data_IF_692370115582
#
_entry.id   IF_692370115582
#
_cell.length_a   1.000
_cell.length_b   1.000
_cell.length_c   1.000
_cell.angle_alpha   90.00
_cell.angle_beta   90.00
_cell.angle_gamma   90.00
#
_symmetry.space_group_name_H-M   'P 1'
#
loop_
_entity.id
_entity.type
_entity.pdbx_description
1 polymer ?
#
# COMPACT_ATOMS: atom_id res chain seq x y z
N UNK A 1 13.29 -37.85 -20.53
CA UNK A 1 12.56 -37.41 -19.48
C UNK A 1 11.66 -36.49 -19.72
N UNK A 2 10.69 -36.65 -19.50
CA UNK A 2 9.23 -36.03 -19.78
C UNK A 2 9.04 -34.55 -19.03
N UNK A 3 8.35 -33.61 -20.23
CA UNK A 3 7.51 -32.86 -19.79
C UNK A 3 7.23 -31.56 -20.98
N UNK A 4 6.20 -31.57 -21.07
CA UNK A 4 5.66 -30.25 -22.27
C UNK A 4 5.81 -29.28 -21.65
N UNK A 5 5.21 -28.11 -22.55
CA UNK A 5 5.20 -26.47 -21.71
C UNK A 5 3.88 -26.30 -21.36
N UNK A 6 3.79 -24.66 -20.75
CA UNK A 6 2.90 -24.61 -19.55
C UNK A 6 1.64 -24.07 -20.24
N UNK A 7 0.62 -24.85 -20.57
CA UNK A 7 -1.05 -24.11 -21.32
C UNK A 7 -1.15 -22.80 -20.16
N UNK A 8 -1.49 -21.40 -20.50
CA UNK A 8 -2.36 -20.63 -20.50
C UNK A 8 -3.67 -20.91 -20.40
N UNK A 9 -4.49 -20.88 -19.31
CA UNK A 9 -5.77 -20.48 -19.20
C UNK A 9 -6.46 -19.78 -18.30
N UNK A 10 -7.03 -18.89 -18.69
CA UNK A 10 -7.64 -17.06 -17.94
C UNK A 10 -8.84 -17.85 -17.23
N UNK A 11 -8.81 -17.99 -16.21
CA UNK A 11 -10.31 -17.88 -15.56
C UNK A 11 -10.28 -16.84 -14.43
N UNK A 12 -11.11 -15.27 -15.16
CA UNK A 12 -11.77 -14.32 -14.29
C UNK A 12 -12.84 -15.10 -13.92
N UNK A 13 -13.60 -15.24 -12.51
CA UNK A 13 -14.75 -15.21 -11.79
C UNK A 13 -15.09 -14.20 -11.21
N UNK A 14 -15.92 -13.20 -12.11
CA UNK A 14 -16.67 -12.35 -11.09
C UNK A 14 -17.72 -13.16 -10.42
N UNK A 15 -17.79 -12.21 -8.79
CA UNK A 15 -18.88 -12.33 -8.24
C UNK A 15 -20.12 -11.50 -8.92
N UNK A 16 -20.83 -12.08 -9.48
CA UNK A 16 -22.37 -11.36 -10.17
C UNK A 16 -22.80 -10.57 -8.41
N UNK A 17 -23.11 -9.53 -8.76
CA UNK A 17 -24.44 -8.96 -8.07
C UNK A 17 -25.60 -9.47 -7.64
N UNK A 18 -26.20 -9.58 -6.34
CA UNK A 18 -27.46 -10.43 -6.46
C UNK A 18 -27.58 -9.27 -4.88
N UNK A 19 -28.71 -8.59 -5.24
CA UNK A 19 -30.09 -8.37 -4.12
C UNK A 19 -29.61 -7.02 -3.47
N UNK A 20 -29.28 -5.79 -3.57
CA UNK A 20 -30.14 -4.49 -2.81
C UNK A 20 -31.63 -4.88 -3.45
N UNK A 21 -32.23 -5.45 -2.30
CA UNK A 21 -34.05 -4.47 -2.57
C UNK A 21 -34.66 -4.89 -1.09
N UNK A 22 -34.99 -4.19 0.09
CA UNK A 22 -36.32 -5.40 1.03
C UNK A 22 -37.29 -3.89 0.45
N UNK A 23 -38.83 -5.04 0.36
CA UNK A 23 -39.73 -4.84 1.10
C UNK A 23 -40.65 -5.65 1.54
N UNK A 24 -41.74 -6.01 2.33
CA UNK A 24 -42.61 -4.72 2.83
C UNK A 24 -42.81 -4.65 4.28
N UNK A 25 -43.00 -3.43 5.28
CA UNK A 25 -42.98 -3.28 6.25
C UNK A 25 -44.82 -3.11 6.02
N UNK A 26 -45.22 -3.86 7.55
CA UNK A 26 -46.33 -4.17 7.94
C UNK A 26 -46.55 -2.78 8.53
N UNK A 27 -48.58 -2.27 8.20
CA UNK A 27 -48.29 -1.07 8.98
C UNK A 27 -49.06 -1.68 9.82
N UNK A 28 -49.07 -1.28 11.25
CA UNK A 28 -49.67 -1.83 12.30
C UNK A 28 -49.73 -0.36 12.46
N UNK A 29 -50.98 0.78 12.46
CA UNK A 29 -51.28 1.58 13.14
C UNK A 29 -52.49 0.96 13.87
N UNK A 30 -53.25 1.81 14.68
CA UNK A 30 -53.93 1.22 15.46
C UNK A 30 -55.41 2.12 15.10
N UNK A 31 -56.38 2.01 14.93
CA UNK A 31 -57.67 1.92 15.03
C UNK A 31 -58.29 3.31 15.31
N UNK A 32 -58.63 4.42 14.91
CA UNK A 32 -59.67 5.48 15.40
C UNK A 32 -60.94 5.87 14.48
N UNK A 33 -61.93 5.81 14.50
CA UNK A 33 -62.61 6.40 13.67
C UNK A 33 -63.60 7.99 14.31
N UNK A 34 -62.94 9.25 14.02
CA UNK A 34 -63.86 10.25 13.97
C UNK A 34 -63.83 10.87 12.88
N UNK A 35 -65.13 11.35 12.05
CA UNK A 35 -64.94 11.27 10.48
C UNK A 35 -66.45 11.50 10.49
N UNK A 36 -67.29 12.65 10.88
CA UNK A 36 -68.82 13.23 9.93
C UNK A 36 -68.64 13.20 8.75
N UNK A 37 -69.39 12.81 7.76
CA UNK A 37 -69.81 13.27 6.51
C UNK A 37 -71.38 13.64 6.87
N UNK A 38 -71.69 14.71 6.58
CA UNK A 38 -73.25 15.22 6.17
C UNK A 38 -73.67 15.10 5.02
N UNK A 39 -75.41 14.58 4.95
CA UNK A 39 -76.35 15.40 4.60
C UNK A 39 -78.06 15.02 4.57
N UNK A 40 -78.67 15.60 3.84
CA UNK A 40 -79.53 15.91 4.60
C UNK A 40 -81.20 15.05 4.50
N UNK A 41 -82.15 15.42 4.70
CA UNK A 41 -83.65 15.08 4.61
C UNK A 41 -84.65 16.02 5.37
N UNK A 42 -84.99 17.06 4.63
CA UNK A 42 -86.23 17.69 4.70
C UNK A 42 -87.12 16.93 4.70
N UNK A 43 -88.79 16.88 5.83
CA UNK A 43 -89.20 18.15 5.90
C UNK A 43 -90.60 17.32 6.50
N UNK A 44 -91.33 17.94 7.85
CA UNK A 44 -92.62 18.51 7.77
C UNK A 44 -93.62 17.87 7.45
N UNK A 45 -94.42 16.91 8.26
CA UNK A 45 -95.65 16.79 8.12
C UNK A 45 -96.74 17.23 9.56
N UNK A 46 -97.11 18.48 9.30
CA UNK A 46 -98.13 18.84 10.34
C UNK A 46 -99.75 18.24 9.95
N UNK A 47 -100.99 17.97 11.31
CA UNK A 47 -101.74 16.82 10.76
C UNK A 47 -102.39 17.31 12.10
N UNK A 48 -103.32 18.34 12.39
CA UNK A 48 -104.26 19.03 12.80
C UNK A 48 -105.49 16.91 13.41
N UNK A 49 -105.80 17.67 15.13
CA UNK A 49 -106.76 17.92 15.80
C UNK A 49 -108.01 16.89 15.15
N UNK A 50 -108.57 15.91 15.98
CA UNK A 50 -110.30 15.91 16.47
C UNK A 50 -110.19 15.23 17.45
N UNK A 51 -110.75 15.77 19.11
CA UNK A 51 -112.06 16.39 19.27
C UNK A 51 -112.57 14.78 19.83
N UNK A 52 -113.25 14.82 21.02
CA UNK A 52 -113.98 13.74 21.17
C UNK A 52 -114.25 13.97 23.17
N UNK A 53 -115.04 14.39 23.79
CA UNK A 53 -115.33 14.14 24.54
C UNK A 53 -116.90 14.28 24.75
N UNK A 54 -117.43 13.68 25.87
CA UNK A 54 -117.20 13.22 27.48
C UNK A 54 -117.91 12.10 27.63
N UNK A 55 -117.72 11.37 29.35
CA UNK A 55 -118.63 10.78 30.19
C UNK A 55 -118.50 11.05 31.44
N UNK A 56 -119.08 12.20 31.47
CA UNK A 56 -120.14 12.79 33.02
C UNK A 56 -119.58 11.59 34.51
N UNK A 57 -118.93 11.66 35.54
CA UNK A 57 -118.83 11.65 36.83
C UNK A 57 -118.49 13.09 37.30
N UNK A 58 -119.65 13.80 38.00
CA UNK A 58 -119.34 14.86 39.03
C UNK A 58 -118.73 14.40 40.02
N UNK A 59 -117.44 15.15 40.45
CA UNK A 59 -117.04 15.07 41.35
C UNK A 59 -116.76 16.57 41.67
N UNK A 60 -117.45 17.16 42.78
CA UNK A 60 -117.61 18.73 43.41
C UNK A 60 -115.73 18.79 43.59
N UNK A 61 -116.27 20.30 42.55
CA UNK A 61 -114.92 21.22 43.33
C UNK A 61 -115.29 21.31 44.41
N UNK A 62 -114.48 20.72 45.74
CA UNK A 62 -114.26 21.66 46.92
C UNK A 62 -112.68 22.60 46.58
N UNK A 63 -113.18 23.99 46.54
CA UNK A 63 -111.75 24.97 46.66
C UNK A 63 -111.94 25.21 48.15
N UNK A 64 -110.42 24.39 48.12
CA UNK A 64 -109.89 24.42 49.23
C UNK A 64 -108.80 26.08 48.79
N UNK A 65 -109.15 26.76 49.09
CA UNK A 65 -107.82 27.78 48.95
C UNK A 65 -106.54 27.20 50.45
N UNK A 66 -106.13 26.19 49.35
CA UNK A 66 -104.50 26.01 49.98
C UNK A 66 -103.74 25.80 49.04
N UNK A 67 -104.27 26.11 47.57
CA UNK A 67 -102.83 25.96 46.71
C UNK A 67 -102.29 26.94 45.70
N UNK A 68 -102.44 28.28 46.57
CA UNK A 68 -101.41 29.32 46.28
C UNK A 68 -99.53 29.36 46.51
N UNK A 69 -100.17 28.49 48.18
CA UNK A 69 -98.68 27.93 48.78
C UNK A 69 -98.20 27.32 47.98
N UNK A 70 -98.19 25.96 47.68
CA UNK A 70 -97.91 24.97 47.22
C UNK A 70 -97.59 25.15 45.64
N UNK A 71 -98.23 25.99 44.67
CA UNK A 71 -98.00 26.30 44.07
C UNK A 71 -96.58 27.22 43.69
N UNK A 72 -96.17 28.04 44.11
CA UNK A 72 -95.28 29.05 45.01
C UNK A 72 -93.80 28.03 45.20
N UNK A 73 -93.80 27.41 45.64
CA UNK A 73 -92.78 26.04 46.42
C UNK A 73 -92.48 25.88 45.15
N UNK A 74 -93.87 25.22 44.34
CA UNK A 74 -93.26 24.74 43.41
C UNK A 74 -92.63 25.41 41.73
N UNK A 75 -92.86 27.11 42.03
CA UNK A 75 -92.22 27.69 41.15
C UNK A 75 -90.55 27.54 41.46
N UNK A 76 -90.37 28.05 42.87
CA UNK A 76 -89.19 27.79 43.61
C UNK A 76 -88.59 26.69 43.50
N UNK A 77 -88.71 25.79 43.52
CA UNK A 77 -88.05 24.45 43.68
C UNK A 77 -87.70 23.93 41.95
N UNK A 78 -88.91 24.70 41.43
CA UNK A 78 -88.24 24.58 39.44
C UNK A 78 -87.05 25.78 39.12
N UNK A 79 -87.48 26.78 39.42
CA UNK A 79 -86.12 27.92 39.67
C UNK A 79 -84.73 27.50 40.34
N UNK A 80 -84.71 26.69 41.56
CA UNK A 80 -83.45 26.23 42.36
C UNK A 80 -83.19 25.12 41.51
N UNK A 81 -84.09 23.79 40.43
CA UNK A 81 -83.53 22.82 39.99
C UNK A 81 -83.03 23.35 38.45
N UNK A 82 -83.42 24.91 37.71
CA UNK A 82 -82.84 25.43 37.22
C UNK A 82 -81.44 26.22 37.27
N UNK A 83 -80.89 26.44 37.89
CA UNK A 83 -80.04 26.91 38.70
C UNK A 83 -79.04 25.93 39.39
N UNK A 84 -79.40 24.99 39.98
CA UNK A 84 -78.38 23.67 39.80
C UNK A 84 -78.28 22.96 38.50
N UNK A 85 -79.27 23.23 37.58
CA UNK A 85 -78.89 22.42 36.30
C UNK A 85 -77.45 24.05 35.31
N UNK A 86 -78.12 24.82 35.58
CA UNK A 86 -76.85 25.93 34.81
C UNK A 86 -75.57 25.92 35.94
N UNK A 87 -75.41 25.44 37.05
CA UNK A 87 -74.27 25.40 37.38
C UNK A 87 -73.31 24.19 37.22
N UNK A 88 -74.37 22.61 37.19
CA UNK A 88 -73.94 21.84 36.48
C UNK A 88 -73.51 21.66 35.78
N UNK A 89 -74.06 22.70 34.18
CA UNK A 89 -73.63 22.87 33.36
C UNK A 89 -72.14 23.98 33.24
N UNK A 90 -72.06 24.93 34.05
CA UNK A 90 -70.96 25.29 33.99
C UNK A 90 -69.41 25.02 34.89
N UNK A 91 -69.89 23.90 35.55
CA UNK A 91 -68.55 22.93 35.75
C UNK A 91 -68.66 22.21 35.05
N UNK A 92 -68.90 21.83 34.26
CA UNK A 92 -69.05 20.63 32.62
C UNK A 92 -68.08 21.33 32.32
N UNK A 93 -68.26 22.85 31.63
CA UNK A 93 -67.91 23.34 30.77
C UNK A 93 -66.51 23.88 31.55
N UNK A 94 -66.69 24.14 32.42
CA UNK A 94 -64.98 24.25 32.99
C UNK A 94 -64.01 23.09 33.20
N UNK A 95 -64.46 21.90 33.32
CA UNK A 95 -64.05 20.64 33.43
C UNK A 95 -63.33 20.60 32.11
N UNK A 96 -64.29 20.55 31.08
CA UNK A 96 -63.98 20.15 29.59
C UNK A 96 -63.12 21.31 29.20
N UNK A 97 -62.81 22.29 29.71
CA UNK A 97 -61.80 23.20 29.12
C UNK A 97 -60.47 22.96 30.01
N UNK A 98 -60.74 22.63 31.09
CA UNK A 98 -58.98 22.12 31.50
C UNK A 98 -58.69 20.72 31.17
N UNK A 99 -59.79 20.11 30.63
CA UNK A 99 -59.24 18.57 29.36
C UNK A 99 -58.72 19.57 28.39
N UNK A 100 -59.32 20.07 27.68
CA UNK A 100 -58.36 20.99 26.51
C UNK A 100 -57.42 21.39 26.80
N UNK A 101 -57.21 22.17 27.65
CA UNK A 101 -55.51 22.98 27.66
C UNK A 101 -54.74 21.93 28.87
N UNK A 102 -55.33 20.50 29.46
CA UNK A 102 -54.03 19.89 29.62
C UNK A 102 -53.90 18.73 28.11
N UNK A 103 -54.77 18.92 27.24
CA UNK A 103 -54.45 17.89 26.19
C UNK A 103 -53.94 18.69 25.60
N UNK A 104 -53.66 19.91 25.69
CA UNK A 104 -52.73 20.64 24.56
C UNK A 104 -51.29 21.22 25.40
N UNK A 105 -50.99 21.07 26.29
CA UNK A 105 -49.90 20.72 27.05
C UNK A 105 -49.60 19.65 27.47
N UNK A 106 -49.78 18.78 26.92
CA UNK A 106 -49.19 17.25 26.23
C UNK A 106 -49.00 17.61 24.87
N UNK A 107 -49.76 17.79 23.94
CA UNK A 107 -49.24 17.47 22.60
C UNK A 107 -48.42 18.87 22.50
N UNK A 108 -48.26 20.22 22.90
CA UNK A 108 -46.76 20.82 22.95
C UNK A 108 -45.46 20.35 23.71
N UNK A 109 -45.91 19.32 24.82
CA UNK A 109 -44.71 19.08 25.63
C UNK A 109 -44.35 17.59 24.54
N UNK A 110 -44.90 16.86 23.87
CA UNK A 110 -44.67 15.61 22.83
C UNK A 110 -44.13 16.38 21.26
N UNK A 111 -44.35 17.36 21.25
CA UNK A 111 -43.75 18.10 19.93
C UNK A 111 -42.59 18.55 20.21
N UNK A 112 -42.34 19.11 21.53
CA UNK A 112 -41.06 19.45 22.24
C UNK A 112 -40.24 18.71 22.17
N UNK A 113 -40.63 17.29 22.55
CA UNK A 113 -39.61 16.15 22.49
C UNK A 113 -39.15 15.84 21.40
N UNK A 114 -40.19 15.54 20.10
CA UNK A 114 -39.41 15.02 19.13
C UNK A 114 -38.74 16.39 18.57
N UNK A 115 -38.94 17.59 18.28
CA UNK A 115 -37.87 18.46 17.68
C UNK A 115 -36.48 18.21 18.61
N UNK A 116 -36.28 17.94 19.78
CA UNK A 116 -35.88 17.83 20.54
C UNK A 116 -34.73 16.51 19.61
N UNK A 117 -35.39 15.26 19.59
CA UNK A 117 -35.05 13.74 19.07
C UNK A 117 -34.42 14.57 17.47
N UNK A 118 -35.27 14.65 16.92
CA UNK A 118 -34.62 15.06 15.66
C UNK A 118 -33.48 16.27 15.48
N UNK A 119 -33.36 16.99 16.92
CA UNK A 119 -32.33 18.04 16.55
C UNK A 119 -31.07 17.10 16.69
N UNK A 120 -31.12 16.05 17.72
CA UNK A 120 -29.74 15.17 18.28
C UNK A 120 -29.52 13.81 17.02
N UNK A 121 -30.85 13.79 16.15
CA UNK A 121 -30.43 12.56 15.29
C UNK A 121 -29.73 13.53 13.76
N UNK A 122 -30.16 14.86 13.81
CA UNK A 122 -30.00 15.40 12.41
C UNK A 122 -28.70 15.67 12.82
N UNK A 123 -27.87 16.04 14.04
CA UNK A 123 -26.29 15.97 14.65
C UNK A 123 -25.29 14.98 14.19
N UNK A 124 -26.09 14.01 15.01
CA UNK A 124 -25.11 12.19 14.78
C UNK A 124 -25.01 12.30 13.31
N UNK A 125 -26.25 12.47 12.40
CA UNK A 125 -26.19 12.36 10.75
C UNK A 125 -24.77 13.38 10.61
N UNK A 126 -25.07 14.56 11.04
CA UNK A 126 -23.90 15.44 10.54
C UNK A 126 -22.66 14.80 10.56
N UNK A 127 -22.32 14.56 11.75
CA UNK A 127 -21.06 14.12 12.76
C UNK A 127 -20.28 12.32 11.72
N UNK A 128 -21.58 11.63 11.37
CA UNK A 128 -21.09 10.39 10.85
C UNK A 128 -21.04 11.32 9.09
N UNK A 129 -21.76 12.09 8.84
CA UNK A 129 -21.69 12.13 7.08
C UNK A 129 -19.84 13.17 6.67
N UNK A 130 -19.25 13.46 7.70
CA UNK A 130 -18.42 14.10 8.41
C UNK A 130 -17.18 13.43 8.59
N UNK A 131 -17.38 12.33 8.86
CA UNK A 131 -16.70 11.23 9.53
C UNK A 131 -15.99 10.39 8.26
N UNK A 132 -17.31 10.44 7.27
CA UNK A 132 -16.96 9.72 5.91
C UNK A 132 -16.32 11.02 5.34
N UNK A 133 -16.39 12.02 5.08
CA UNK A 133 -16.08 12.54 4.00
C UNK A 133 -14.21 13.12 4.77
N UNK A 134 -13.82 12.89 5.94
CA UNK A 134 -12.54 13.04 6.27
C UNK A 134 -11.79 11.19 6.07
N UNK A 135 -12.63 10.75 6.27
CA UNK A 135 -12.26 9.11 5.58
C UNK A 135 -11.31 8.93 4.06
N UNK A 136 -12.70 9.57 3.50
CA UNK A 136 -12.28 9.32 1.66
C UNK A 136 -11.24 10.65 1.20
N UNK A 137 -10.87 12.08 1.83
CA UNK A 137 -10.47 12.34 1.79
C UNK A 137 -8.57 11.55 2.39
N UNK A 138 -8.79 11.54 3.38
CA UNK A 138 -7.83 10.42 3.72
C UNK A 138 -7.37 9.33 2.98
N UNK A 139 -8.03 8.38 2.29
CA UNK A 139 -8.04 7.62 1.44
C UNK A 139 -7.70 8.25 0.20
N UNK A 140 -8.15 9.61 -0.32
CA UNK A 140 -7.59 9.91 -1.36
C UNK A 140 -6.40 10.76 -1.37
N UNK A 141 -5.64 10.85 -0.31
CA UNK A 141 -4.56 11.11 -0.22
C UNK A 141 -3.30 10.37 -0.05
N UNK A 142 -3.94 9.18 0.48
CA UNK A 142 -3.00 7.50 0.70
C UNK A 142 -2.89 6.93 -0.71
N UNK A 143 -4.03 7.13 -1.72
CA UNK A 143 -3.80 6.92 -2.99
C UNK A 143 -3.27 7.91 -3.82
N UNK A 144 -3.14 8.77 -3.54
CA UNK A 144 -2.13 9.93 -4.19
C UNK A 144 -0.61 9.27 -3.85
N UNK A 145 -0.39 9.50 -2.08
CA UNK A 145 1.06 8.92 -2.10
C UNK A 145 1.75 8.19 -2.41
N UNK A 146 0.52 6.70 -2.83
CA UNK A 146 1.23 5.52 -3.41
C UNK A 146 1.59 5.63 -5.28
N UNK A 147 0.68 6.54 -5.68
CA UNK A 147 0.71 7.00 -7.12
C UNK A 147 1.87 7.74 -7.46
N UNK A 148 2.02 8.53 -6.57
CA UNK A 148 3.26 9.16 -6.54
C UNK A 148 4.82 8.13 -5.86
N UNK A 149 4.63 7.34 -5.12
CA UNK A 149 5.77 6.65 -5.02
C UNK A 149 5.81 5.47 -6.39
N UNK A 150 4.70 4.91 -6.66
CA UNK A 150 4.62 4.06 -8.21
C UNK A 150 5.25 5.07 -8.98
N UNK A 151 5.31 5.78 -9.02
CA UNK A 151 5.90 6.97 -10.46
C UNK A 151 7.17 7.20 -9.84
N UNK A 152 8.10 7.67 -8.57
CA UNK A 152 9.33 7.52 -8.67
C UNK A 152 10.08 6.28 -8.98
N UNK A 153 9.45 4.95 -8.45
CA UNK A 153 9.56 3.31 -8.65
C UNK A 153 9.95 3.18 -10.48
N UNK A 154 9.02 3.84 -11.17
CA UNK A 154 9.07 3.38 -12.32
C UNK A 154 9.93 4.29 -13.01
N UNK A 155 10.39 5.55 -12.76
CA UNK A 155 11.35 6.60 -13.08
C UNK A 155 12.74 5.73 -12.61
N UNK A 156 12.56 5.46 -12.05
CA UNK A 156 13.94 4.89 -10.68
C UNK A 156 14.35 3.71 -11.96
N UNK A 157 13.60 2.75 -12.55
CA UNK A 157 13.57 1.46 -12.86
C UNK A 157 13.88 2.33 -14.70
N UNK A 158 13.38 3.19 -15.11
CA UNK A 158 13.35 3.21 -16.54
C UNK A 158 14.59 4.29 -16.55
N UNK A 159 15.17 4.76 -15.63
CA UNK A 159 16.69 5.37 -15.56
C UNK A 159 17.34 4.01 -15.52
N UNK A 160 17.51 3.14 -14.46
CA UNK A 160 18.20 1.88 -14.75
C UNK A 160 18.22 1.13 -16.32
N UNK A 161 17.15 0.98 -16.81
CA UNK A 161 16.74 0.53 -18.40
C UNK A 161 17.78 1.66 -19.31
N UNK A 162 17.64 2.93 -19.01
CA UNK A 162 18.41 4.08 -19.89
C UNK A 162 19.99 4.03 -19.51
N UNK A 163 20.54 3.81 -18.54
CA UNK A 163 21.68 3.19 -18.13
C UNK A 163 22.31 1.87 -18.74
N UNK A 164 21.88 1.24 -18.60
CA UNK A 164 22.16 -0.14 -19.10
C UNK A 164 22.11 -0.25 -20.90
N UNK A 165 21.06 0.30 -21.39
CA UNK A 165 21.37 0.58 -22.78
C UNK A 165 22.35 1.70 -23.00
N UNK A 166 22.52 2.96 -22.68
CA UNK A 166 23.79 3.21 -22.54
C UNK A 166 25.41 2.73 -22.46
N UNK A 167 25.10 1.66 -21.44
CA UNK A 167 26.43 0.57 -21.63
C UNK A 167 26.57 0.31 -22.79
N UNK A 168 25.21 -0.45 -23.07
CA UNK A 168 25.28 -1.38 -24.46
C UNK A 168 25.54 -0.50 -25.54
N UNK A 169 25.21 0.58 -25.83
CA UNK A 169 25.44 1.56 -26.68
C UNK A 169 26.82 1.43 -26.84
N UNK A 170 27.80 1.93 -25.82
CA UNK A 170 29.33 2.56 -25.58
C UNK A 170 29.93 0.87 -25.99
N UNK A 171 29.43 -0.11 -24.87
CA UNK A 171 30.05 -1.60 -25.52
C UNK A 171 29.70 -1.72 -27.48
N UNK A 172 29.25 -1.18 -27.37
CA UNK A 172 29.09 -1.41 -28.78
C UNK A 172 30.41 -0.72 -30.20
N UNK A 173 29.90 0.58 -29.37
CA UNK A 173 30.73 1.84 -30.32
C UNK A 173 32.59 1.55 -29.93
N UNK A 174 32.87 1.01 -28.93
CA UNK A 174 34.00 0.17 -28.60
C UNK A 174 34.44 -0.55 -29.59
N UNK A 175 33.52 -1.71 -29.52
CA UNK A 175 33.58 -2.67 -30.60
C UNK A 175 33.70 -1.92 -31.88
N UNK A 176 32.93 -1.16 -32.77
CA UNK A 176 32.89 -0.42 -33.95
C UNK A 176 34.32 0.12 -34.52
N UNK A 177 34.79 1.25 -33.26
CA UNK A 177 35.92 1.43 -32.95
C UNK A 177 36.99 0.87 -33.04
N UNK A 178 37.12 -0.60 -32.12
CA UNK A 178 38.33 -1.55 -32.52
C UNK A 178 38.48 -2.72 -33.77
N UNK A 179 36.98 -2.30 -34.27
CA UNK A 179 37.20 -3.34 -35.48
C UNK A 179 37.77 -2.10 -36.90
N UNK A 180 37.24 -1.00 -36.65
CA UNK A 180 37.53 -0.08 -37.48
C UNK A 180 39.03 0.06 -37.47
N UNK A 181 40.09 0.58 -36.20
CA UNK A 181 41.14 0.43 -35.84
C UNK A 181 41.83 -1.05 -36.61
N UNK A 182 41.43 -1.78 -36.29
CA UNK A 182 42.08 -3.54 -36.82
C UNK A 182 41.92 -3.33 -38.35
N UNK A 183 40.88 -2.58 -39.07
CA UNK A 183 40.74 -2.67 -40.39
C UNK A 183 41.86 -1.78 -41.14
N UNK A 184 42.05 -0.90 -40.33
CA UNK A 184 43.03 0.11 -40.74
C UNK A 184 44.53 0.04 -40.48
N UNK A 185 44.44 -1.19 -39.42
CA UNK A 185 45.88 -1.99 -38.95
C UNK A 185 46.61 -3.55 -40.33
N UNK A 186 45.62 -3.94 -40.37
CA UNK A 186 45.29 -4.73 -41.65
C UNK A 186 45.16 -4.12 -43.12
N UNK A 187 44.78 -3.01 -43.12
CA UNK A 187 44.98 -2.18 -44.89
C UNK A 187 46.70 -1.73 -44.87
N UNK A 188 47.14 -0.77 -44.14
CA UNK A 188 48.35 -0.50 -43.37
C UNK A 188 49.30 -1.89 -43.98
N UNK A 189 49.41 -3.28 -43.03
CA UNK A 189 50.11 -4.42 -43.30
C UNK A 189 49.94 -4.95 -44.70
N UNK A 190 48.75 -4.99 -45.14
CA UNK A 190 48.79 -4.94 -46.74
C UNK A 190 49.19 -4.19 -47.69
N UNK A 191 49.54 -3.11 -47.12
CA UNK A 191 50.23 -2.03 -48.02
C UNK A 191 51.85 -2.11 -47.96
N UNK A 192 52.55 -2.66 -46.45
CA UNK A 192 53.47 -2.83 -46.26
C UNK A 192 53.87 -4.17 -47.11
N UNK A 193 53.16 -5.40 -47.01
CA UNK A 193 53.66 -6.34 -47.43
C UNK A 193 53.62 -6.59 -48.95
N UNK A 194 52.58 -5.68 -49.40
CA UNK A 194 52.39 -5.21 -51.16
C UNK A 194 54.28 -4.20 -51.65
N UNK A 195 54.48 -3.55 -50.94
CA UNK A 195 55.39 -2.94 -51.02
C UNK A 195 57.08 -3.61 -51.02
N UNK A 196 56.74 -4.80 -50.06
CA UNK A 196 58.13 -5.35 -49.98
C UNK A 196 57.99 -6.86 -51.23
N UNK A 197 57.32 -6.97 -51.89
CA UNK A 197 56.59 -7.65 -52.88
C UNK A 197 57.51 -7.07 -53.99
N UNK A 198 56.86 -5.39 -54.27
CA UNK A 198 57.49 -4.56 -55.26
C UNK A 198 59.36 -4.50 -55.04
N UNK A 199 59.32 -4.58 -53.56
CA UNK A 199 61.30 -4.56 -53.77
C UNK A 199 61.68 -5.49 -53.88
N UNK A 200 60.93 -6.99 -53.73
CA UNK A 200 61.76 -7.97 -54.07
C UNK A 200 61.67 -7.88 -55.82
N UNK A 201 60.62 -7.90 -56.62
CA UNK A 201 60.39 -7.71 -58.06
C UNK A 201 61.54 -6.74 -58.53
N UNK A 202 61.78 -5.49 -57.98
CA UNK A 202 63.04 -4.61 -58.38
C UNK A 202 64.39 -5.44 -57.69
N UNK A 203 64.58 -6.07 -56.61
CA UNK A 203 65.50 -6.61 -56.49
C UNK A 203 65.76 -8.04 -57.26
N UNK A 204 65.27 -8.62 -58.29
CA UNK A 204 64.98 -9.59 -58.80
C UNK A 204 65.22 -8.68 -60.34
N UNK A 205 64.89 -7.99 -60.91
CA UNK A 205 64.99 -7.34 -61.66
C UNK A 205 66.33 -6.88 -62.30
N UNK A 206 67.02 -6.42 -60.94
CA UNK A 206 68.08 -6.07 -60.59
C UNK A 206 69.28 -6.77 -60.87
N UNK A 207 69.16 -7.93 -60.36
CA UNK A 207 69.61 -8.76 -60.03
C UNK A 207 69.55 -9.61 -61.80
N UNK A 208 68.76 -9.86 -62.74
CA UNK A 208 68.73 -10.26 -63.94
C UNK A 208 69.70 -9.47 -64.89
N UNK A 209 69.10 -7.48 -64.32
CA UNK A 209 70.21 -6.70 -64.89
C UNK A 209 71.30 -6.97 -65.23
N UNK A 210 71.82 -7.39 -63.75
CA UNK A 210 73.28 -7.77 -63.51
C UNK A 210 73.73 -8.67 -64.17
N UNK A 211 73.06 -10.24 -64.09
CA UNK A 211 73.43 -10.89 -64.76
C UNK A 211 73.66 -10.94 -66.45
N UNK A 212 73.06 -9.90 -67.44
CA UNK A 212 72.93 -9.58 -68.51
C UNK A 212 74.29 -8.38 -68.54
N UNK A 213 74.03 -7.44 -67.80
CA UNK A 213 75.31 -6.53 -67.99
C UNK A 213 76.99 -7.82 -67.85
N UNK A 214 77.12 -8.63 -67.08
CA UNK A 214 78.13 -9.51 -66.70
C UNK A 214 78.46 -10.26 -67.58
N UNK A 215 76.97 -11.26 -68.48
CA UNK A 215 76.97 -11.99 -69.78
C UNK A 215 77.66 -10.97 -70.99
N UNK A 216 76.99 -10.02 -70.92
CA UNK A 216 77.83 -8.65 -72.12
C UNK A 216 78.82 -8.39 -71.98
N UNK A 217 79.71 -7.86 -70.32
CA UNK A 217 80.67 -8.14 -70.07
C UNK A 217 82.10 -9.46 -70.35
N UNK A 218 81.53 -10.72 -70.11
CA UNK A 218 82.03 -11.75 -70.73
C UNK A 218 82.00 -12.12 -72.12
N UNK A 219 81.12 -11.88 -72.57
CA UNK A 219 81.30 -11.88 -74.15
C UNK A 219 82.32 -10.81 -74.88
N UNK A 220 82.31 -9.54 -74.15
CA UNK A 220 83.15 -8.62 -74.43
C UNK A 220 84.69 -9.02 -74.78
N UNK A 221 84.42 -9.45 -73.28
CA UNK A 221 86.02 -10.37 -72.94
C UNK A 221 86.70 -11.44 -73.67
N UNK A 222 85.76 -12.36 -74.18
CA UNK A 222 85.48 -13.28 -75.05
C UNK A 222 86.17 -13.31 -76.59
N UNK A 223 85.48 -11.52 -77.34
CA UNK A 223 85.49 -11.55 -78.00
C UNK A 223 86.90 -10.81 -78.51
N UNK A 224 87.31 -9.97 -77.16
CA UNK A 224 88.53 -9.19 -77.41
C UNK A 224 89.93 -10.42 -77.33
N UNK A 225 89.36 -11.83 -76.72
CA UNK A 225 90.25 -12.64 -76.83
C UNK A 225 90.17 -13.92 -77.67
N UNK A 226 89.18 -13.91 -78.66
CA UNK A 226 89.24 -14.53 -80.05
C UNK A 226 89.58 -13.76 -80.91
N UNK A 227 89.46 -11.81 -80.98
CA UNK A 227 90.48 -11.37 -81.70
C UNK A 227 92.18 -11.47 -81.71
N UNK A 228 92.12 -11.32 -80.19
CA UNK A 228 93.94 -11.83 -79.77
C UNK A 228 94.03 -13.21 -79.98
N UNK A 229 93.75 -14.57 -80.39
CA UNK A 229 93.73 -15.88 -80.69
C UNK A 229 94.17 -16.00 -82.71
N UNK A 230 93.13 -15.07 -83.19
CA UNK A 230 93.55 -15.13 -84.42
C UNK A 230 94.69 -14.89 -85.25
N UNK A 231 96.09 -14.44 -83.92
CA UNK A 231 96.69 -14.01 -84.20
C UNK A 231 97.82 -14.95 -83.71
N UNK A 232 98.10 -15.76 -82.93
CA UNK A 232 98.92 -16.23 -82.11
C UNK A 232 98.63 -18.03 -82.08
N UNK A 233 98.17 -18.49 -83.05
CA UNK A 233 97.50 -19.90 -83.15
C UNK A 233 98.47 -20.27 -84.74
N UNK A 234 99.73 -19.96 -84.73
CA UNK A 234 100.88 -20.50 -86.11
C UNK A 234 101.75 -21.01 -85.22
N UNK A 235 101.94 -20.99 -84.58
CA UNK A 235 103.55 -21.35 -83.56
C UNK A 235 102.80 -21.89 -82.29
N UNK A 236 102.62 -23.33 -81.96
CA UNK A 236 103.86 -24.53 -81.95
C UNK A 236 102.97 -25.66 -81.78
N UNK A 237 102.49 -26.06 -82.58
CA UNK A 237 102.14 -27.28 -82.12
C UNK A 237 103.09 -28.68 -82.08
N UNK A 238 104.39 -28.59 -81.48
CA UNK A 238 104.95 -29.57 -81.95
C UNK A 238 106.25 -29.37 -80.45
N UNK A 239 106.07 -29.18 -79.41
CA UNK A 239 106.26 -29.63 -78.25
C UNK A 239 105.60 -30.83 -77.65
N UNK A 240 105.08 -31.48 -77.67
CA UNK A 240 104.84 -32.70 -76.95
C UNK A 240 106.01 -33.24 -76.36
N UNK A 241 106.05 -33.73 -75.08
CA UNK A 241 106.11 -35.34 -74.62
C UNK A 241 106.77 -35.34 -73.11
N UNK A 242 107.34 -34.04 -72.59
CA UNK A 242 107.66 -33.96 -71.28
C UNK A 242 107.10 -33.48 -70.05
N UNK A 243 106.27 -32.40 -70.69
CA UNK A 243 105.34 -31.82 -69.77
C UNK A 243 104.43 -32.30 -68.99
N UNK A 244 103.71 -33.97 -69.38
CA UNK A 244 103.07 -34.68 -68.70
C UNK A 244 103.37 -35.57 -67.58
N UNK A 245 104.57 -35.43 -67.47
CA UNK A 245 105.00 -36.09 -65.91
C UNK A 245 104.96 -34.98 -64.31
N UNK A 246 105.54 -33.70 -65.27
CA UNK A 246 105.24 -33.11 -63.91
C UNK A 246 103.98 -32.40 -63.82
N UNK A 247 103.11 -32.49 -64.59
CA UNK A 247 101.93 -32.04 -64.79
C UNK A 247 100.78 -33.12 -63.93
N UNK A 248 101.38 -33.87 -63.77
CA UNK A 248 100.64 -35.55 -62.68
C UNK A 248 100.91 -34.72 -61.20
N UNK A 249 102.55 -34.50 -61.16
CA UNK A 249 102.85 -33.95 -59.67
C UNK A 249 102.10 -32.42 -59.06
N UNK A 250 101.94 -31.44 -60.22
CA UNK A 250 100.89 -30.30 -60.05
C UNK A 250 99.46 -30.73 -59.93
N UNK A 251 99.47 -32.18 -60.61
CA UNK A 251 98.00 -32.13 -60.35
C UNK A 251 97.53 -32.67 -58.79
N UNK A 252 98.48 -33.46 -58.39
CA UNK A 252 97.81 -34.50 -57.25
C UNK A 252 98.61 -32.87 -56.01
N UNK A 253 99.27 -32.35 -55.91
CA UNK A 253 99.24 -31.19 -55.30
C UNK A 253 98.10 -29.94 -55.19
N UNK A 254 97.50 -30.03 -56.44
CA UNK A 254 96.31 -29.28 -56.78
C UNK A 254 94.94 -29.82 -56.46
N UNK A 255 94.93 -31.18 -56.49
CA UNK A 255 93.94 -32.19 -55.86
C UNK A 255 93.71 -32.26 -54.46
N UNK A 256 94.86 -32.51 -53.70
CA UNK A 256 95.04 -31.72 -52.13
C UNK A 256 94.90 -30.55 -51.66
N UNK A 257 95.03 -29.20 -52.40
CA UNK A 257 94.54 -27.89 -52.04
C UNK A 257 92.65 -28.42 -52.33
N UNK A 258 92.10 -28.86 -53.64
CA UNK A 258 90.99 -29.18 -53.89
C UNK A 258 90.17 -29.71 -52.57
N UNK A 259 90.75 -30.74 -52.36
CA UNK A 259 90.39 -31.81 -51.11
C UNK A 259 90.34 -31.09 -49.71
N UNK A 260 91.32 -30.07 -49.49
CA UNK A 260 91.56 -29.44 -48.53
C UNK A 260 90.61 -28.59 -48.33
N UNK A 261 90.21 -27.70 -49.21
CA UNK A 261 89.21 -26.71 -49.64
C UNK A 261 87.62 -27.28 -49.79
N UNK A 262 87.52 -28.51 -49.79
CA UNK A 262 86.26 -29.50 -49.75
C UNK A 262 86.25 -29.79 -48.73
N UNK A 263 87.18 -30.07 -47.74
CA UNK A 263 86.92 -30.21 -46.42
C UNK A 263 86.99 -29.37 -45.68
N UNK A 264 87.40 -27.52 -45.89
CA UNK A 264 87.10 -26.58 -44.97
C UNK A 264 85.26 -26.16 -45.22
N UNK A 265 85.00 -26.40 -46.52
CA UNK A 265 84.18 -26.02 -46.69
C UNK A 265 83.33 -26.69 -45.95
N UNK A 266 82.84 -28.19 -46.01
CA UNK A 266 82.15 -29.50 -45.21
C UNK A 266 82.55 -29.28 -43.59
N UNK A 267 83.64 -28.35 -43.47
CA UNK A 267 83.77 -28.23 -41.80
C UNK A 267 82.94 -26.72 -41.47
N UNK A 268 82.89 -26.00 -42.45
CA UNK A 268 81.97 -24.61 -42.32
C UNK A 268 80.48 -24.85 -42.65
N UNK A 269 80.04 -25.71 -43.27
CA UNK A 269 79.11 -26.34 -43.30
C UNK A 269 78.48 -27.01 -42.28
N UNK A 270 79.22 -27.99 -41.77
CA UNK A 270 78.84 -28.93 -40.28
C UNK A 270 78.40 -27.82 -39.34
N UNK A 271 79.84 -26.51 -38.87
CA UNK A 271 79.49 -25.52 -38.17
C UNK A 271 78.27 -24.44 -38.39
N UNK A 272 78.19 -24.18 -39.69
CA UNK A 272 76.46 -23.28 -40.10
C UNK A 272 75.43 -24.56 -39.61
N UNK A 273 75.26 -25.69 -39.82
CA UNK A 273 74.62 -26.54 -39.08
C UNK A 273 74.30 -26.98 -37.84
N UNK A 274 75.27 -26.86 -37.04
CA UNK A 274 75.35 -27.50 -35.50
C UNK A 274 75.10 -25.82 -34.86
N UNK A 275 74.96 -24.85 -35.02
CA UNK A 275 74.64 -23.47 -34.99
C UNK A 275 73.28 -23.48 -35.17
N UNK A 276 72.91 -23.72 -36.09
CA UNK A 276 71.59 -23.44 -36.41
C UNK A 276 70.71 -24.25 -35.75
N UNK A 277 71.24 -25.39 -35.79
CA UNK A 277 70.62 -26.85 -34.33
C UNK A 277 70.41 -25.92 -32.62
N UNK A 278 71.63 -25.73 -32.73
CA UNK A 278 71.38 -24.96 -31.23
C UNK A 278 71.00 -23.55 -31.37
N UNK A 279 70.88 -22.98 -32.18
CA UNK A 279 70.03 -21.48 -32.51
C UNK A 279 68.35 -22.02 -31.64
N UNK A 280 67.66 -23.01 -33.29
CA UNK A 280 67.07 -23.48 -32.85
C UNK A 280 66.01 -24.10 -31.58
N UNK A 281 67.28 -24.64 -30.90
CA UNK A 281 67.29 -25.56 -29.48
C UNK A 281 66.75 -24.24 -28.53
N UNK A 282 67.66 -23.32 -28.59
CA UNK A 282 67.34 -22.39 -27.60
C UNK A 282 66.05 -21.45 -27.88
N UNK A 283 65.60 -21.06 -29.17
CA UNK A 283 64.77 -20.04 -29.35
C UNK A 283 63.08 -20.84 -29.21
N UNK A 284 63.50 -22.62 -29.53
CA UNK A 284 62.04 -23.55 -29.13
C UNK A 284 62.02 -23.85 -27.61
N UNK A 285 63.22 -23.37 -26.57
CA UNK A 285 63.10 -23.41 -25.21
C UNK A 285 62.71 -22.25 -24.72
N UNK A 286 63.04 -20.75 -25.29
CA UNK A 286 62.87 -19.29 -24.69
C UNK A 286 60.88 -19.67 -24.81
N UNK A 287 60.55 -20.21 -26.29
CA UNK A 287 59.09 -20.60 -26.79
C UNK A 287 58.41 -21.17 -25.69
N UNK A 288 58.80 -22.37 -25.34
CA UNK A 288 58.26 -22.36 -23.74
C UNK A 288 58.46 -22.30 -22.78
N UNK A 289 59.23 -21.18 -22.40
CA UNK A 289 59.24 -20.81 -21.05
C UNK A 289 57.98 -19.80 -21.31
N UNK A 290 58.01 -18.83 -22.43
CA UNK A 290 57.02 -17.95 -22.30
C UNK A 290 55.60 -18.29 -22.38
N UNK A 291 55.10 -19.47 -23.05
CA UNK A 291 53.83 -20.28 -22.86
C UNK A 291 53.74 -20.43 -21.45
N UNK A 292 54.72 -20.81 -21.07
CA UNK A 292 54.37 -21.17 -19.51
C UNK A 292 53.75 -20.17 -18.77
N UNK A 293 54.88 -19.15 -18.93
CA UNK A 293 54.53 -17.90 -18.27
C UNK A 293 53.35 -17.16 -18.38
N UNK A 294 52.90 -17.02 -19.93
CA UNK A 294 51.62 -16.66 -19.76
C UNK A 294 50.66 -17.96 -19.20
N UNK A 295 50.94 -18.96 -19.52
CA UNK A 295 49.56 -20.00 -18.32
C UNK A 295 50.01 -19.63 -16.84
N UNK A 296 50.49 -19.52 -16.26
CA UNK A 296 50.82 -18.93 -15.27
C UNK A 296 50.24 -18.07 -15.03
N UNK A 297 50.10 -16.64 -15.68
CA UNK A 297 49.86 -15.13 -15.53
C UNK A 297 48.16 -15.37 -16.11
N UNK A 298 47.78 -16.14 -17.22
CA UNK A 298 46.45 -16.32 -17.12
C UNK A 298 45.69 -17.44 -16.08
N UNK A 299 46.14 -18.11 -14.84
CA UNK A 299 45.75 -18.98 -14.14
C UNK A 299 45.54 -17.94 -12.87
N UNK A 300 47.06 -17.28 -12.63
CA UNK A 300 46.83 -16.02 -11.77
C UNK A 300 45.70 -14.64 -11.88
N UNK A 301 45.30 -14.33 -12.87
CA UNK A 301 44.14 -13.68 -13.42
C UNK A 301 43.00 -14.04 -12.97
N UNK A 302 42.49 -15.27 -13.66
CA UNK A 302 41.38 -16.16 -12.94
C UNK A 302 41.30 -16.53 -11.73
N UNK A 303 42.17 -16.62 -10.91
CA UNK A 303 42.11 -16.83 -9.40
C UNK A 303 41.78 -15.32 -8.84
N UNK A 304 42.48 -14.39 -9.78
CA UNK A 304 42.22 -12.76 -8.56
C UNK A 304 40.71 -12.21 -8.74
N UNK A 305 40.03 -13.10 -10.19
CA UNK A 305 38.78 -12.45 -10.74
C UNK A 305 37.60 -13.72 -10.15
N UNK A 306 38.21 -14.63 -9.68
CA UNK A 306 37.38 -15.73 -8.75
C UNK A 306 36.97 -15.24 -7.55
N UNK A 307 38.47 -14.48 -7.01
CA UNK A 307 38.50 -13.90 -5.46
C UNK A 307 37.78 -12.31 -5.32
N UNK A 308 37.81 -11.88 -6.20
CA UNK A 308 37.25 -10.50 -6.25
C UNK A 308 35.18 -10.26 -6.69
N UNK A 309 35.09 -11.71 -7.32
CA UNK A 309 33.61 -12.41 -7.58
C UNK A 309 32.94 -12.84 -5.95
N UNK A 310 34.12 -13.49 -5.15
CA UNK A 310 33.90 -14.32 -3.95
C UNK A 310 34.02 -13.22 -3.06
N UNK A 311 34.08 -11.49 -3.10
CA UNK A 311 34.79 -10.80 -2.25
C UNK A 311 33.18 -9.54 -2.37
N UNK A 312 33.07 -9.82 -3.90
CA UNK A 312 31.38 -9.41 -4.23
C UNK A 312 30.10 -9.93 -3.60
N UNK A 313 30.43 -11.42 -3.91
CA UNK A 313 29.33 -11.87 -2.98
C UNK A 313 29.03 -11.89 -1.75
N UNK A 314 30.43 -12.02 -0.64
CA UNK A 314 30.03 -11.77 0.44
C UNK A 314 29.99 -10.27 0.93
N UNK A 315 30.31 -9.11 0.59
CA UNK A 315 29.83 -8.01 0.44
C UNK A 315 28.35 -8.13 0.65
N UNK A 316 27.70 -8.47 -0.70
CA UNK A 316 26.07 -8.50 -0.54
C UNK A 316 25.46 -9.31 0.62
N UNK A 317 26.04 -10.54 0.35
CA UNK A 317 25.42 -11.11 1.74
C UNK A 317 26.16 -10.58 3.59
N UNK A 318 26.99 -9.94 3.75
CA UNK A 318 26.85 -9.16 4.76
C UNK A 318 26.09 -7.78 4.70
N UNK A 319 26.06 -7.04 3.48
CA UNK A 319 24.91 -5.69 3.46
C UNK A 319 23.26 -6.49 3.52
N UNK A 320 23.17 -7.74 3.19
CA UNK A 320 21.73 -8.38 3.06
C UNK A 320 21.07 -8.60 4.85
N UNK A 321 22.42 -8.91 5.44
CA UNK A 321 22.34 -9.20 6.84
C UNK A 321 22.24 -7.54 7.70
N UNK A 322 22.86 -7.19 7.16
CA UNK A 322 22.99 -5.47 7.92
C UNK A 322 21.68 -5.00 7.58
N UNK A 323 20.93 -5.05 6.60
CA UNK A 323 19.44 -4.34 6.06
C UNK A 323 18.08 -5.34 6.63
N UNK A 324 18.76 -6.52 6.74
CA UNK A 324 17.69 -6.98 7.44
C UNK A 324 17.42 -6.77 8.85
N UNK A 325 18.76 -6.82 9.48
CA UNK A 325 18.93 -6.55 10.76
C UNK A 325 18.21 -5.18 11.15
N UNK A 326 18.66 -3.75 10.36
CA UNK A 326 18.12 -2.19 10.66
C UNK A 326 16.17 -2.71 10.28
N UNK A 327 15.83 -3.12 9.13
CA UNK A 327 14.48 -3.55 8.55
C UNK A 327 13.58 -4.32 10.41
N UNK A 328 14.37 -5.72 11.12
CA UNK A 328 13.83 -5.79 12.04
C UNK A 328 13.60 -5.10 12.77
N UNK A 329 14.68 -4.10 13.80
CA UNK A 329 14.95 -3.04 14.36
C UNK A 329 13.71 -2.24 13.95
N UNK A 330 13.54 -1.46 13.05
CA UNK A 330 12.33 -0.65 12.56
C UNK A 330 10.95 -1.13 12.91
N UNK A 331 11.07 -2.58 12.67
CA UNK A 331 9.49 -3.03 12.80
C UNK A 331 9.35 -3.08 14.31
N UNK A 332 10.41 -3.58 15.33
CA UNK A 332 10.40 -3.76 16.48
C UNK A 332 10.32 -2.25 17.09
N UNK A 333 10.75 -0.90 16.83
CA UNK A 333 10.44 0.13 17.24
C UNK A 333 8.87 0.65 16.30
N UNK A 334 8.35 0.47 15.74
CA UNK A 334 7.18 0.45 15.53
C UNK A 334 5.95 -0.09 16.01
N UNK A 335 6.40 -1.64 16.53
CA UNK A 335 5.18 -2.12 17.14
C UNK A 335 5.41 -1.45 18.78
N UNK A 336 6.46 -1.29 19.72
CA UNK A 336 7.10 -0.63 20.84
C UNK A 336 5.67 0.44 20.43
N UNK A 337 6.17 1.55 19.59
CA UNK A 337 5.25 3.20 19.17
C UNK A 337 3.44 2.30 19.86
N UNK A 338 3.41 1.10 18.22
CA UNK A 338 1.41 1.73 18.28
C UNK A 338 1.63 0.86 19.68
N UNK A 339 1.91 -0.36 20.72
CA UNK A 339 2.03 -0.59 21.93
C UNK A 339 1.96 0.64 23.09
N UNK A 340 3.02 1.89 22.85
CA UNK A 340 2.41 2.41 23.62
C UNK A 340 0.98 3.88 23.24
N UNK A 341 1.13 3.68 22.06
CA UNK A 341 -0.09 4.38 21.44
C UNK A 341 -1.19 3.74 21.75
N UNK A 342 -1.27 2.70 22.25
CA UNK A 342 -2.68 1.92 22.55
C UNK A 342 -2.78 1.55 24.20
N UNK A 343 -1.72 1.92 24.94
CA UNK A 343 -1.64 2.20 25.94
C UNK A 343 -1.95 3.83 26.57
N UNK A 344 -1.29 4.78 25.62
CA UNK A 344 -2.02 5.91 26.21
C UNK A 344 -3.49 5.95 25.94
N UNK A 345 -4.17 5.36 25.25
CA UNK A 345 -5.58 5.62 24.61
C UNK A 345 -6.44 4.64 25.65
N UNK A 346 -5.69 3.64 25.98
CA UNK A 346 -6.20 2.82 27.59
C UNK A 346 -6.15 3.69 28.53
N UNK A 347 -5.36 4.14 29.21
CA UNK A 347 -5.31 5.21 30.09
C UNK A 347 -6.34 6.75 30.03
N UNK A 348 -6.46 7.41 28.43
CA UNK A 348 -7.56 8.03 28.44
C UNK A 348 -9.10 7.98 28.86
N UNK A 349 -9.14 6.56 28.23
CA UNK A 349 -10.51 5.76 28.01
C UNK A 349 -10.77 5.30 30.16
N UNK A 350 -9.80 4.93 30.64
CA UNK A 350 -9.70 4.60 31.93
C UNK A 350 -10.00 5.76 32.94
N UNK A 351 -9.59 7.51 32.27
CA UNK A 351 -9.53 8.40 32.75
C UNK A 351 -11.13 8.87 32.82
N UNK A 352 -11.90 9.17 31.17
CA UNK A 352 -12.79 9.51 31.38
C UNK A 352 -13.84 8.12 32.26
N UNK A 353 -14.01 6.92 32.17
CA UNK A 353 -14.53 6.09 33.20
C UNK A 353 -14.53 6.76 34.08
N UNK A 354 -13.74 6.94 34.92
CA UNK A 354 -13.07 7.32 36.16
C UNK A 354 -14.32 9.02 36.41
N UNK A 355 -13.96 9.76 35.42
CA UNK A 355 -14.55 11.15 35.58
C UNK A 355 -16.21 10.61 35.07
N UNK A 356 -16.45 9.94 34.52
CA UNK A 356 -18.32 9.40 34.21
C UNK A 356 -18.37 8.73 35.75
N UNK A 357 -17.62 7.99 36.34
CA UNK A 357 -18.33 7.04 37.86
C UNK A 357 -17.86 8.26 38.81
N UNK A 358 -17.32 9.08 38.85
CA UNK A 358 -16.86 10.55 40.08
C UNK A 358 -18.64 11.65 39.66
N UNK A 359 -19.01 11.65 38.47
CA UNK A 359 -19.70 12.45 37.62
C UNK A 359 -21.19 11.52 38.39
N UNK A 360 -21.37 10.24 38.05
CA UNK A 360 -22.53 9.90 38.61
C UNK A 360 -22.95 9.27 40.18
N UNK A 361 -21.43 9.54 40.88
CA UNK A 361 -21.37 9.78 42.16
C UNK A 361 -21.94 10.83 43.24
N UNK A 362 -22.03 12.15 42.29
CA UNK A 362 -22.12 13.37 42.27
C UNK A 362 -23.48 13.45 42.27
N UNK A 363 -23.90 13.01 41.16
CA UNK A 363 -25.30 12.74 40.77
C UNK A 363 -26.19 12.02 41.84
N UNK A 364 -25.89 10.90 42.34
CA UNK A 364 -25.95 9.96 43.44
C UNK A 364 -26.52 10.71 44.47
N UNK A 365 -25.27 11.28 45.48
CA UNK A 365 -24.57 12.33 46.42
C UNK A 365 -26.00 13.23 46.67
N UNK A 366 -26.27 14.03 45.44
CA UNK A 366 -27.24 15.03 45.05
C UNK A 366 -28.63 14.74 45.71
N UNK A 367 -29.01 13.61 44.72
CA UNK A 367 -30.35 12.74 45.04
C UNK A 367 -30.79 12.00 46.00
N UNK A 368 -29.77 11.43 46.90
CA UNK A 368 -29.77 11.27 48.40
C UNK A 368 -29.79 12.88 49.31
N UNK A 369 -29.17 14.15 49.07
CA UNK A 369 -29.62 14.89 49.81
C UNK A 369 -30.96 15.82 49.67
N UNK A 370 -31.32 15.50 48.25
CA UNK A 370 -32.34 15.91 48.40
C UNK A 370 -33.72 15.18 48.47
N UNK A 371 -33.44 14.04 48.52
CA UNK A 371 -34.11 12.66 49.79
C UNK A 371 -34.06 13.26 51.24
N UNK A 372 -33.12 13.45 51.70
CA UNK A 372 -32.89 13.89 53.20
C UNK A 372 -33.43 15.26 53.49
N UNK A 373 -33.44 16.61 52.12
CA UNK A 373 -34.22 17.51 52.38
C UNK A 373 -35.66 17.45 52.27
N UNK A 374 -36.01 16.11 51.53
CA UNK A 374 -37.63 16.68 51.20
C UNK A 374 -38.30 15.56 52.42
N UNK A 375 -37.61 14.45 52.64
CA UNK A 375 -38.17 13.41 53.45
C UNK A 375 -37.50 14.60 55.19
N UNK A 376 -38.79 14.90 55.52
CA UNK A 376 -38.56 15.23 57.17
C UNK A 376 -38.31 14.21 58.26
N UNK A 377 -36.90 13.50 58.07
CA UNK A 377 -36.73 12.62 58.81
C UNK A 377 -37.52 13.27 59.73
N UNK A 378 -38.29 12.47 60.74
CA UNK A 378 -39.50 12.62 61.76
C UNK A 378 -38.13 12.10 62.93
N UNK A 379 -37.68 13.05 63.61
CA UNK A 379 -36.58 12.96 64.68
C UNK A 379 -36.85 11.13 65.35
N UNK A 380 -36.86 10.17 65.28
CA UNK A 380 -37.34 9.29 66.16
C UNK A 380 -37.36 10.15 67.63
N UNK A 381 -36.50 10.60 68.37
CA UNK A 381 -36.59 11.14 69.23
C UNK A 381 -37.44 11.96 70.11
N UNK A 382 -38.12 12.92 68.99
CA UNK A 382 -38.91 13.94 69.35
C UNK A 382 -40.28 12.87 68.82
N UNK A 383 -40.42 12.00 67.95
CA UNK A 383 -41.56 11.23 67.78
C UNK A 383 -41.93 10.12 69.27
N UNK A 384 -40.70 10.06 69.93
CA UNK A 384 -40.80 9.07 70.98
C UNK A 384 -41.08 10.07 72.51
N UNK A 385 -40.45 11.12 72.61
CA UNK A 385 -41.15 12.49 73.21
C UNK A 385 -42.81 12.37 73.21
N UNK A 386 -43.07 12.72 71.76
CA UNK A 386 -44.61 12.84 71.82
C UNK A 386 -44.96 12.12 72.23
N UNK A 387 -44.66 10.72 71.76
CA UNK A 387 -45.49 9.59 72.12
C UNK A 387 -45.70 9.47 73.84
N UNK A 388 -44.62 9.13 74.69
CA UNK A 388 -44.39 9.98 75.57
C UNK A 388 -45.81 10.71 76.61
N UNK A 389 -45.11 11.83 76.06
CA UNK A 389 -46.49 12.72 76.34
C UNK A 389 -47.94 12.25 76.39
N UNK A 390 -48.06 11.36 74.98
CA UNK A 390 -49.50 11.16 74.84
C UNK A 390 -49.60 10.22 75.81
N UNK A 391 -48.70 8.94 76.00
CA UNK A 391 -49.03 8.04 77.33
C UNK A 391 -49.15 8.73 78.52
N UNK A 392 -48.83 9.58 78.83
CA UNK A 392 -49.13 10.44 80.22
C UNK A 392 -49.99 11.45 80.33
N UNK A 393 -50.52 11.96 79.52
CA UNK A 393 -51.75 12.55 79.37
C UNK A 393 -52.79 11.73 79.27
N UNK A 394 -53.09 10.43 78.73
CA UNK A 394 -53.98 9.28 78.75
C UNK A 394 -54.13 8.49 80.49
N UNK A 395 -52.63 8.97 80.71
CA UNK A 395 -52.67 8.29 82.06
C UNK A 395 -53.26 9.51 83.21
N UNK A 396 -52.80 10.54 82.96
CA UNK A 396 -53.39 11.99 83.63
C UNK A 396 -55.51 11.80 83.67
N UNK A 397 -55.54 11.68 82.55
CA UNK A 397 -56.68 11.51 82.21
C UNK A 397 -57.53 10.61 82.98
N UNK A 398 -56.78 9.17 83.02
CA UNK A 398 -57.62 7.75 83.70
C UNK A 398 -57.10 8.53 85.50
N UNK A 399 -56.31 9.25 85.67
CA UNK A 399 -56.22 9.49 87.38
C UNK A 399 -57.63 10.44 87.52
N UNK A 400 -57.48 11.60 86.66
CA UNK A 400 -58.73 12.17 87.00
C UNK A 400 -60.33 11.30 87.12
N UNK A 401 -60.04 10.16 85.82
CA UNK A 401 -61.80 9.91 85.99
C UNK A 401 -61.73 9.29 87.20
N UNK A 402 -60.42 8.18 87.37
CA UNK A 402 -60.72 7.54 88.68
C UNK A 402 -60.42 7.96 90.29
N UNK A 403 -60.65 9.48 89.94
CA UNK A 403 -60.64 10.66 90.94
C UNK A 403 -61.90 11.19 90.72
N UNK A 404 -62.56 11.68 89.75
CA UNK A 404 -64.05 11.83 89.72
C UNK A 404 -64.98 10.23 90.26
N UNK A 405 -64.72 9.52 89.73
CA UNK A 405 -65.44 8.21 89.94
C UNK A 405 -65.39 7.62 91.43
N UNK A 406 -64.08 8.53 92.00
CA UNK A 406 -64.01 8.42 93.61
C UNK A 406 -64.44 9.36 94.75
N UNK A 407 -64.82 10.36 94.10
CA UNK A 407 -65.05 11.64 94.56
C UNK A 407 -66.63 10.95 94.48
N UNK A 408 -67.47 11.03 93.64
CA UNK A 408 -68.54 10.49 93.16
C UNK A 408 -69.03 9.20 94.52
N UNK A 409 -67.75 8.50 94.45
CA UNK A 409 -68.50 7.32 95.36
C UNK A 409 -67.87 7.84 96.65
N UNK A 410 -67.26 8.34 97.13
CA UNK A 410 -67.00 9.02 98.49
C UNK A 410 -68.20 10.16 98.92
N UNK A 411 -69.08 10.62 98.39
CA UNK A 411 -70.67 11.84 98.62
C UNK A 411 -71.68 10.63 98.55
N UNK A 412 -71.87 9.43 98.83
CA UNK A 412 -72.16 8.09 99.04
C UNK A 412 -72.77 8.10 100.68
#
# INVERSE_FOLDING_TARGET
>A
MSSAPPHSTAQHADPAAVSSAPPPKKPTSPREPSGAASSPSHTAGNGTAKAGTPTTKKRLLRKDNKGTEAAEAAKRRKEEEKRLADEIAKIRDAEANAARDKAERVRQAEADRRKKRDQKDARAQKDVEEERRQKDQQQQQAEKEREEEEKQRAEMVRKQREETQRKREEIQKQREEEIKRRKAEVESERQKLKELQEEHEKEQEEARQRRVAEERESQRKAEKKADETEDEFAATRRQKKEEMEELQRQREEEEKQRAEMVRKQREEAQKKKEKLKERGSKDAEASKRQRKEELEELQKQREKEQEAQRQKIEGRRTQGKTDSKKKEQMLEEKRKAAAAERERLEEQRRKQKEEEERELEAKRKRVLEQLEKNYDIVDEAEYEKERQEREERMRLEREEQDRATAEALGRA
#
